data_IF_388573516908
#
_entry.id   IF_388573516908
#
_cell.length_a   1.000
_cell.length_b   1.000
_cell.length_c   1.000
_cell.angle_alpha   90.00
_cell.angle_beta   90.00
_cell.angle_gamma   90.00
#
_symmetry.space_group_name_H-M   'P 1'
#
loop_
_entity.id
_entity.type
_entity.pdbx_description
1 polymer ?
#
# COMPACT_ATOMS: atom_id res chain seq x y z
N UNK A 1 -3.59 -26.51 -32.97
CA UNK A 1 -3.80 -26.36 -30.91
C UNK A 1 -2.38 -25.19 -31.40
N UNK A 2 -1.36 -25.41 -32.19
CA UNK A 2 -0.38 -24.23 -31.81
C UNK A 2 -0.87 -22.98 -32.08
N UNK A 3 -1.90 -22.85 -33.17
CA UNK A 3 -1.98 -21.44 -33.68
C UNK A 3 -2.85 -20.45 -33.02
N UNK A 4 -3.75 -20.82 -32.17
CA UNK A 4 -4.90 -20.41 -31.14
C UNK A 4 -3.77 -19.81 -29.78
N UNK A 5 -2.77 -20.50 -29.49
CA UNK A 5 -1.69 -19.81 -28.51
C UNK A 5 -1.49 -18.63 -29.00
N UNK A 6 -0.69 -18.50 -30.45
CA UNK A 6 -0.07 -17.62 -31.10
C UNK A 6 -0.78 -16.44 -30.89
N UNK A 7 -2.01 -16.33 -31.51
CA UNK A 7 -3.05 -15.74 -31.82
C UNK A 7 -3.71 -14.23 -30.45
N UNK A 8 -3.56 -15.16 -29.24
CA UNK A 8 -3.80 -15.05 -28.21
C UNK A 8 -3.01 -14.05 -27.26
N UNK A 9 -1.45 -14.75 -27.72
CA UNK A 9 -0.70 -14.17 -27.18
C UNK A 9 -0.33 -12.65 -28.10
N UNK A 10 -0.30 -12.42 -29.38
CA UNK A 10 -0.45 -11.36 -30.00
C UNK A 10 -1.52 -9.87 -29.83
N UNK A 11 -2.96 -10.49 -29.41
CA UNK A 11 -3.74 -9.68 -28.85
C UNK A 11 -3.31 -9.04 -27.82
N UNK A 12 -3.23 -10.04 -26.39
CA UNK A 12 -2.79 -9.67 -25.23
C UNK A 12 -1.47 -8.65 -25.69
N UNK A 13 -0.47 -8.59 -26.47
CA UNK A 13 0.62 -7.69 -26.55
C UNK A 13 -0.40 -6.26 -27.35
N UNK A 14 -0.95 -6.48 -27.88
CA UNK A 14 -1.83 -5.32 -28.34
C UNK A 14 -2.51 -4.52 -27.68
N UNK A 15 -3.15 -5.38 -26.81
CA UNK A 15 -4.29 -5.01 -25.77
C UNK A 15 -3.24 -3.99 -24.53
N UNK A 16 -1.88 -4.71 -24.18
CA UNK A 16 -0.81 -3.99 -23.15
C UNK A 16 -0.69 -3.05 -24.12
N UNK A 17 0.04 -2.94 -25.29
CA UNK A 17 0.37 -1.53 -26.11
C UNK A 17 -0.82 -0.05 -25.95
N UNK A 18 -1.89 -0.94 -26.48
CA UNK A 18 -2.92 -0.16 -26.59
C UNK A 18 -3.50 0.84 -24.85
N UNK A 19 -3.47 0.09 -24.07
CA UNK A 19 -3.64 0.17 -22.91
C UNK A 19 -2.30 1.43 -22.47
N UNK A 20 -1.48 1.25 -22.70
CA UNK A 20 -0.06 2.06 -21.95
C UNK A 20 -0.26 3.47 -22.84
N UNK A 21 -0.15 3.28 -24.09
CA UNK A 21 -0.36 4.26 -24.95
C UNK A 21 -1.53 5.41 -24.46
N UNK A 22 -2.68 5.12 -24.08
CA UNK A 22 -3.95 5.48 -23.90
C UNK A 22 -3.56 6.51 -22.40
N UNK A 23 -2.48 5.15 -21.76
CA UNK A 23 -2.50 5.74 -20.05
C UNK A 23 -1.27 7.29 -20.39
N UNK A 24 -0.63 6.79 -20.78
CA UNK A 24 0.81 7.65 -21.62
C UNK A 24 0.18 9.01 -21.76
N UNK A 25 -0.92 8.71 -23.08
CA UNK A 25 -1.49 10.16 -23.97
C UNK A 25 -2.41 11.05 -22.82
N UNK A 26 -3.19 10.62 -22.06
CA UNK A 26 -4.16 10.76 -20.57
C UNK A 26 -2.96 11.59 -19.65
N UNK A 27 -2.13 10.89 -19.31
CA UNK A 27 -0.76 11.55 -18.36
C UNK A 27 -0.51 12.91 -19.24
N UNK A 28 0.00 12.61 -20.27
CA UNK A 28 0.60 13.94 -21.02
C UNK A 28 -0.44 15.10 -21.07
N UNK A 29 -2.25 14.91 -21.27
CA UNK A 29 -3.23 15.89 -21.75
C UNK A 29 -3.54 16.32 -20.37
N UNK A 30 -2.95 15.46 -18.84
CA UNK A 30 -3.51 15.77 -17.54
C UNK A 30 -2.51 16.84 -17.41
N UNK A 31 -0.98 17.07 -17.48
CA UNK A 31 0.34 17.56 -17.43
C UNK A 31 0.28 18.45 -17.85
N UNK A 32 0.36 18.72 -19.00
CA UNK A 32 0.91 19.61 -20.18
C UNK A 32 -0.67 20.42 -21.19
N UNK A 33 -1.67 19.61 -20.57
CA UNK A 33 -2.79 20.30 -21.32
C UNK A 33 -3.17 20.06 -23.10
N UNK A 34 -3.37 21.28 -23.26
CA UNK A 34 -3.36 21.05 -24.64
C UNK A 34 -1.90 21.07 -25.39
N UNK A 35 -1.15 21.15 -24.53
CA UNK A 35 0.55 21.23 -25.67
C UNK A 35 0.84 19.84 -25.80
N UNK A 36 0.34 19.18 -25.20
CA UNK A 36 0.82 17.88 -26.31
C UNK A 36 0.07 17.31 -27.70
N UNK A 37 0.54 16.87 -28.36
CA UNK A 37 0.04 16.67 -29.82
C UNK A 37 0.02 14.85 -29.57
N UNK A 38 -1.03 13.96 -30.82
CA UNK A 38 -1.18 12.76 -30.45
C UNK A 38 -0.13 12.05 -30.64
N UNK A 39 0.55 11.05 -29.82
CA UNK A 39 1.21 9.84 -30.37
C UNK A 39 0.94 9.13 -31.59
N UNK A 40 1.87 9.34 -32.82
CA UNK A 40 2.20 8.96 -33.73
C UNK A 40 3.60 8.05 -33.65
N UNK A 41 3.16 7.07 -34.99
CA UNK A 41 4.84 6.55 -35.11
C UNK A 41 5.90 6.67 -35.53
N UNK A 42 6.81 6.58 -35.30
CA UNK A 42 8.31 7.25 -35.65
C UNK A 42 8.84 7.27 -36.79
N UNK A 43 8.41 7.55 -37.89
CA UNK A 43 8.91 7.06 -39.08
C UNK A 43 10.36 6.67 -39.25
N UNK A 44 11.14 7.75 -38.68
CA UNK A 44 12.89 7.11 -38.80
C UNK A 44 13.21 5.84 -37.93
N UNK A 45 12.20 5.48 -37.11
CA UNK A 45 12.62 4.11 -36.27
C UNK A 45 13.45 2.97 -37.14
N UNK A 46 12.53 3.26 -38.19
CA UNK A 46 12.96 2.01 -39.26
C UNK A 46 14.14 2.22 -39.70
N UNK A 47 14.45 2.87 -39.67
CA UNK A 47 16.25 2.74 -39.95
C UNK A 47 17.31 2.80 -39.22
N UNK A 48 16.63 2.82 -37.67
CA UNK A 48 17.90 2.51 -36.16
C UNK A 48 18.14 1.00 -36.31
N UNK A 49 19.51 0.60 -35.84
CA UNK A 49 20.16 -0.48 -35.86
C UNK A 49 19.16 -1.15 -35.25
N UNK A 50 19.57 -2.96 -35.22
CA UNK A 50 18.52 -4.03 -34.57
C UNK A 50 18.15 -3.90 -33.91
N UNK A 51 19.47 -4.13 -33.03
CA UNK A 51 19.30 -3.67 -31.32
C UNK A 51 18.68 -2.78 -30.86
N UNK A 52 18.66 -1.79 -31.31
CA UNK A 52 17.51 -0.90 -30.85
C UNK A 52 15.76 -0.81 -31.19
N UNK A 53 15.69 -1.09 -32.32
CA UNK A 53 14.61 -1.64 -32.94
C UNK A 53 14.00 -2.70 -31.81
N UNK A 54 14.77 -3.72 -31.84
CA UNK A 54 14.78 -5.26 -30.79
C UNK A 54 14.12 -5.09 -29.12
N UNK A 55 15.11 -3.82 -29.05
CA UNK A 55 14.99 -3.37 -27.23
C UNK A 55 13.65 -2.27 -27.25
N UNK A 56 13.06 -1.58 -28.01
CA UNK A 56 12.61 -0.56 -27.94
C UNK A 56 11.10 0.06 -28.98
N UNK A 57 10.62 -0.32 -28.20
CA UNK A 57 9.43 0.79 -29.43
C UNK A 57 9.16 1.99 -29.59
N UNK A 58 9.37 2.96 -30.95
CA UNK A 58 9.51 4.63 -30.83
C UNK A 58 8.09 5.38 -31.15
N UNK A 59 7.75 6.15 -30.52
CA UNK A 59 6.63 6.97 -30.62
C UNK A 59 7.20 8.49 -30.48
N UNK A 60 6.48 9.30 -31.40
CA UNK A 60 7.13 10.70 -32.06
C UNK A 60 6.05 11.53 -31.22
N UNK A 61 5.95 12.06 -30.20
CA UNK A 61 5.12 13.70 -30.53
C UNK A 61 5.46 14.87 -30.46
N UNK A 62 4.47 15.51 -30.47
CA UNK A 62 5.75 17.27 -30.10
C UNK A 62 5.02 17.54 -28.61
N UNK A 63 5.66 17.72 -27.76
CA UNK A 63 5.96 18.11 -26.11
C UNK A 63 6.13 19.97 -26.16
N UNK A 64 5.15 20.46 -25.89
CA UNK A 64 5.13 22.52 -26.04
C UNK A 64 6.26 22.82 -27.42
N UNK A 65 5.49 22.61 -28.40
CA UNK A 65 6.46 22.98 -29.02
C UNK A 65 8.10 22.27 -29.86
N UNK A 66 8.31 20.84 -28.92
CA UNK A 66 9.24 20.38 -29.22
C UNK A 66 8.80 19.02 -29.86
N UNK A 67 9.60 18.47 -30.95
CA UNK A 67 9.47 17.32 -31.45
C UNK A 67 10.29 16.18 -30.32
N UNK A 68 9.42 15.56 -30.24
CA UNK A 68 10.60 14.30 -29.08
C UNK A 68 9.78 13.22 -29.53
N UNK A 69 11.03 11.87 -29.69
CA UNK A 69 10.80 10.77 -29.75
C UNK A 69 10.70 9.93 -27.92
N UNK A 70 9.75 9.06 -28.24
CA UNK A 70 9.63 8.36 -26.96
C UNK A 70 9.96 6.87 -26.77
N UNK A 71 11.09 6.24 -26.48
CA UNK A 71 11.70 4.93 -26.52
C UNK A 71 10.66 4.24 -25.12
N UNK A 72 9.88 3.18 -25.59
CA UNK A 72 9.40 2.59 -24.68
C UNK A 72 9.79 0.86 -24.99
N UNK A 73 9.94 0.50 -23.52
CA UNK A 73 10.88 -0.68 -23.45
C UNK A 73 9.85 -2.26 -23.89
N UNK A 74 10.62 -2.80 -24.77
CA UNK A 74 9.65 -4.30 -25.21
C UNK A 74 9.95 -5.25 -23.84
N UNK A 75 9.32 -5.86 -23.66
CA UNK A 75 8.80 -6.79 -22.70
C UNK A 75 10.01 -8.36 -22.44
N UNK A 76 10.98 -8.15 -23.57
CA UNK A 76 11.94 -8.87 -23.39
C UNK A 76 13.16 -8.39 -23.63
N UNK A 77 13.18 -6.98 -22.94
CA UNK A 77 14.52 -6.33 -23.07
C UNK A 77 15.31 -6.32 -21.56
N UNK A 78 16.30 -7.33 -21.33
CA UNK A 78 16.66 -7.53 -19.92
C UNK A 78 17.81 -6.61 -20.67
N UNK A 79 18.12 -5.31 -20.13
CA UNK A 79 18.85 -4.90 -20.37
C UNK A 79 19.25 -3.45 -19.07
N UNK A 80 20.88 -3.93 -18.71
CA UNK A 80 21.15 -2.70 -17.79
C UNK A 80 21.22 -1.63 -17.97
N UNK A 81 20.73 -0.89 -16.74
CA UNK A 81 20.93 0.55 -16.57
C UNK A 81 22.27 1.49 -17.82
N UNK A 82 23.00 0.96 -17.30
CA UNK A 82 24.38 1.40 -18.07
C UNK A 82 23.98 1.03 -19.70
N UNK A 83 23.63 0.17 -20.16
CA UNK A 83 23.07 -0.49 -21.21
C UNK A 83 22.19 0.69 -22.01
N UNK A 84 20.84 0.39 -21.18
CA UNK A 84 19.59 1.44 -21.66
C UNK A 84 20.09 2.77 -21.89
N UNK A 85 21.17 3.65 -20.73
CA UNK A 85 21.57 4.88 -21.35
C UNK A 85 22.63 5.09 -22.49
N UNK A 86 23.15 4.08 -22.89
CA UNK A 86 24.55 3.44 -24.18
C UNK A 86 23.39 3.96 -25.49
N UNK A 87 21.88 2.88 -24.79
CA UNK A 87 21.54 2.63 -26.35
C UNK A 87 20.42 3.70 -26.76
N UNK A 88 19.98 4.82 -25.83
CA UNK A 88 19.46 6.05 -25.86
C UNK A 88 20.51 7.10 -26.23
N UNK A 89 21.57 7.32 -25.80
CA UNK A 89 22.54 8.18 -26.45
C UNK A 89 22.51 7.50 -27.98
N UNK A 90 22.65 6.51 -28.73
CA UNK A 90 22.77 6.15 -29.92
C UNK A 90 21.80 6.42 -30.52
N UNK A 91 20.56 6.34 -29.94
CA UNK A 91 19.07 6.51 -30.49
C UNK A 91 18.78 8.33 -30.77
N UNK A 92 19.81 8.95 -29.74
CA UNK A 92 19.46 10.44 -30.03
C UNK A 92 20.55 11.07 -31.21
N UNK A 93 21.59 10.32 -31.21
CA UNK A 93 22.72 10.52 -32.14
C UNK A 93 22.03 10.36 -33.67
N UNK A 94 21.46 8.84 -33.75
CA UNK A 94 21.18 8.60 -35.03
C UNK A 94 19.42 9.66 -35.53
N UNK A 95 18.53 9.47 -34.34
CA UNK A 95 17.03 9.95 -34.57
C UNK A 95 17.39 11.89 -34.72
N UNK A 96 18.63 12.40 -34.50
CA UNK A 96 18.91 13.90 -34.33
C UNK A 96 17.94 14.74 -33.51
N UNK A 97 17.08 14.06 -32.39
CA UNK A 97 15.76 14.23 -32.08
C UNK A 97 16.24 14.12 -30.50
N UNK A 98 15.18 14.56 -29.57
CA UNK A 98 15.90 14.21 -28.34
C UNK A 98 14.81 12.95 -27.91
N UNK A 99 15.14 12.09 -27.68
CA UNK A 99 14.73 10.90 -27.10
C UNK A 99 14.52 10.40 -25.81
N UNK A 100 13.33 10.54 -25.12
CA UNK A 100 12.92 9.99 -23.83
C UNK A 100 12.54 8.77 -23.33
N UNK A 101 12.92 8.36 -22.51
CA UNK A 101 12.95 6.90 -21.74
C UNK A 101 11.40 7.03 -21.13
N UNK A 102 10.57 6.10 -21.85
CA UNK A 102 9.52 5.93 -21.15
C UNK A 102 8.93 4.62 -20.99
N UNK A 103 9.33 3.98 -19.41
CA UNK A 103 8.73 2.75 -19.21
C UNK A 103 7.36 2.55 -18.14
N UNK A 104 6.89 1.72 -17.93
CA UNK A 104 5.83 1.28 -17.33
C UNK A 104 6.30 1.46 -15.77
N UNK A 105 7.45 1.56 -15.16
CA UNK A 105 7.44 1.95 -13.86
C UNK A 105 8.96 1.59 -13.90
N UNK A 106 9.62 2.22 -12.77
CA UNK A 106 11.17 2.66 -12.47
C UNK A 106 11.32 2.08 -10.75
N UNK A 107 12.41 1.17 -10.79
CA UNK A 107 12.71 1.43 -8.87
C UNK A 107 13.31 2.82 -8.79
N UNK A 108 13.73 2.88 -7.46
CA UNK A 108 14.08 4.30 -6.65
C UNK A 108 15.22 4.82 -6.79
N UNK A 109 16.08 3.46 -7.15
CA UNK A 109 17.50 3.58 -7.80
C UNK A 109 17.74 3.66 -9.08
N UNK A 110 16.74 3.08 -9.63
CA UNK A 110 16.85 3.55 -11.09
C UNK A 110 17.07 4.95 -11.61
N UNK A 111 15.82 5.54 -11.32
CA UNK A 111 15.13 6.67 -11.08
C UNK A 111 16.35 8.09 -10.83
N UNK A 112 17.00 7.58 -9.94
CA UNK A 112 17.94 8.47 -9.27
C UNK A 112 19.44 8.27 -10.21
N UNK A 113 19.74 7.46 -10.25
CA UNK A 113 20.89 6.68 -11.83
C UNK A 113 20.36 7.79 -13.32
N UNK A 114 19.31 7.67 -13.54
CA UNK A 114 18.91 8.08 -14.35
C UNK A 114 19.28 9.89 -14.47
N UNK A 115 18.39 10.58 -13.11
CA UNK A 115 18.51 11.82 -12.53
C UNK A 115 19.74 12.38 -12.84
N UNK A 116 20.70 11.67 -12.15
CA UNK A 116 22.32 11.58 -12.11
C UNK A 116 23.03 12.12 -13.55
N UNK A 117 22.66 11.06 -14.44
CA UNK A 117 22.78 11.20 -15.75
C UNK A 117 22.18 11.82 -16.32
N UNK A 118 21.55 12.78 -16.11
CA UNK A 118 20.74 13.87 -16.82
C UNK A 118 19.78 13.29 -17.92
N UNK A 119 18.97 12.11 -17.96
CA UNK A 119 18.43 11.00 -18.92
C UNK A 119 17.59 11.23 -18.88
N UNK A 120 16.84 11.85 -19.75
CA UNK A 120 14.75 12.17 -20.32
C UNK A 120 14.27 11.01 -19.53
N UNK A 121 13.05 11.00 -18.86
CA UNK A 121 11.87 9.92 -18.67
C UNK A 121 11.02 10.39 -18.72
N UNK A 122 9.74 9.51 -18.57
CA UNK A 122 8.35 9.85 -18.37
C UNK A 122 7.98 8.43 -17.87
N UNK A 123 7.82 8.47 -16.21
CA UNK A 123 6.83 7.65 -16.09
C UNK A 123 5.37 7.64 -15.97
N UNK A 124 4.34 7.10 -16.77
CA UNK A 124 3.15 7.44 -17.33
C UNK A 124 2.43 7.95 -15.83
N UNK A 125 1.76 8.65 -15.19
CA UNK A 125 1.12 8.49 -13.78
C UNK A 125 1.90 8.57 -13.15
N UNK A 126 3.07 8.93 -12.76
CA UNK A 126 3.87 8.91 -11.70
C UNK A 126 5.04 9.94 -11.48
N UNK A 127 5.82 10.35 -12.64
CA UNK A 127 6.93 10.95 -12.57
C UNK A 127 7.17 11.38 -14.64
N UNK A 128 7.44 13.04 -14.96
CA UNK A 128 7.84 13.13 -15.63
C UNK A 128 9.66 14.04 -15.31
N UNK A 129 10.78 13.69 -16.09
CA UNK A 129 11.99 14.37 -15.91
C UNK A 129 12.55 14.92 -17.28
N UNK A 130 12.17 15.65 -17.85
CA UNK A 130 12.63 16.36 -19.19
C UNK A 130 13.75 17.47 -18.84
N UNK A 131 15.14 17.54 -18.34
CA UNK A 131 15.75 18.77 -18.34
C UNK A 131 16.29 19.36 -19.42
N UNK A 132 16.04 19.24 -20.58
CA UNK A 132 16.35 19.54 -22.06
C UNK A 132 15.49 20.60 -22.26
N UNK A 133 14.28 20.17 -21.95
CA UNK A 133 12.85 20.97 -21.47
C UNK A 133 12.20 21.80 -20.88
N UNK A 134 13.50 21.95 -19.68
CA UNK A 134 13.40 22.57 -18.51
C UNK A 134 12.26 22.23 -17.68
N UNK A 135 11.47 21.24 -18.23
CA UNK A 135 10.06 20.38 -17.07
C UNK A 135 11.11 19.56 -16.59
N UNK A 136 10.98 19.80 -14.87
CA UNK A 136 11.27 18.77 -13.80
C UNK A 136 9.95 18.65 -13.22
N UNK A 137 8.65 17.83 -13.50
CA UNK A 137 7.83 17.49 -12.72
C UNK A 137 7.69 16.50 -12.31
N UNK A 138 8.20 17.13 -10.79
CA UNK A 138 8.14 15.50 -9.68
C UNK A 138 6.40 16.33 -9.40
N UNK A 139 6.13 14.74 -9.57
CA UNK A 139 4.82 15.19 -8.98
C UNK A 139 5.17 14.48 -7.57
N UNK A 140 5.04 14.79 -6.49
CA UNK A 140 4.69 14.48 -4.89
C UNK A 140 4.08 13.86 -5.17
N UNK A 141 4.14 12.42 -5.57
CA UNK A 141 3.97 11.13 -5.29
C UNK A 141 3.47 11.06 -3.52
N UNK A 142 2.55 11.79 -3.34
CA UNK A 142 1.97 11.12 -2.51
C UNK A 142 1.18 9.92 -2.73
N UNK A 143 1.73 9.14 -2.93
CA UNK A 143 0.91 7.56 -3.58
C UNK A 143 -0.35 8.29 -3.79
N UNK A 144 0.09 8.22 -5.22
CA UNK A 144 -1.90 8.09 -5.76
C UNK A 144 -1.75 6.37 -6.13
N UNK A 145 -2.67 6.26 -4.91
CA UNK A 145 -3.32 4.86 -4.90
C UNK A 145 -3.45 4.42 -5.76
N UNK A 146 -3.02 2.82 -6.88
CA UNK A 146 -2.97 2.14 -6.81
C UNK A 146 -4.94 1.73 -6.74
N UNK A 147 -5.72 2.36 -7.35
CA UNK A 147 -6.83 1.55 -7.21
C UNK A 147 -7.23 0.09 -7.19
N UNK A 148 -6.36 -0.52 -6.53
CA UNK A 148 -6.63 -1.77 -6.14
C UNK A 148 -6.98 -1.58 -4.67
N UNK A 149 -8.09 -2.18 -4.37
CA UNK A 149 -8.57 -1.72 -2.82
C UNK A 149 -7.11 -1.87 -1.61
N UNK A 150 -6.81 -0.79 -1.65
CA UNK A 150 -5.53 -0.77 -0.54
C UNK A 150 -6.55 -0.48 0.61
N UNK A 151 -6.11 -1.78 1.50
CA UNK A 151 -6.12 -1.91 2.47
C UNK A 151 -5.34 -0.74 3.30
N UNK A 152 -5.73 -0.33 4.32
CA UNK A 152 -4.56 0.40 5.67
C UNK A 152 -3.74 -0.07 6.06
N UNK A 153 -2.90 -0.20 6.34
CA UNK A 153 -1.41 -0.55 6.93
C UNK A 153 -2.25 -1.05 8.30
N UNK A 154 -1.21 -1.75 8.56
CA UNK A 154 -1.25 -2.32 10.21
C UNK A 154 -1.31 -1.74 11.15
N UNK A 155 -0.34 -0.27 11.00
CA UNK A 155 0.32 0.86 11.53
C UNK A 155 -1.05 2.26 11.63
N UNK A 156 -1.17 2.33 10.21
CA UNK A 156 -2.68 3.43 10.18
C UNK A 156 -3.76 3.06 10.66
N UNK A 157 -4.27 1.46 10.47
CA UNK A 157 -5.06 0.95 11.10
C UNK A 157 -5.44 1.02 12.44
N UNK A 158 -3.96 0.41 13.39
CA UNK A 158 -3.71 0.68 14.89
C UNK A 158 -4.10 1.96 15.41
N UNK A 159 -3.75 3.12 14.58
CA UNK A 159 -3.97 4.63 15.06
C UNK A 159 -5.17 5.05 15.06
N UNK A 160 -5.90 4.56 13.67
CA UNK A 160 -7.16 5.06 13.51
C UNK A 160 -8.21 4.57 14.73
N UNK A 161 -8.18 2.74 14.93
CA UNK A 161 -9.01 2.07 15.92
C UNK A 161 -9.04 3.02 17.58
N UNK A 162 -7.42 3.63 17.67
CA UNK A 162 -6.63 3.99 18.85
C UNK A 162 -7.63 5.41 18.81
N UNK A 163 -7.67 6.02 17.85
CA UNK A 163 -8.96 7.39 17.99
C UNK A 163 -9.87 7.67 18.02
N UNK A 164 -10.91 6.28 17.52
CA UNK A 164 -12.03 6.14 17.45
C UNK A 164 -12.53 5.29 18.98
N UNK A 165 -11.40 4.73 19.67
CA UNK A 165 -11.86 3.91 20.84
C UNK A 165 -11.74 4.97 22.22
N UNK A 166 -11.07 6.32 21.57
CA UNK A 166 -10.47 7.27 22.49
C UNK A 166 -11.74 8.15 22.99
N UNK A 167 -11.85 8.10 24.36
CA UNK A 167 -12.76 9.21 24.50
C UNK A 167 -12.31 10.87 24.64
N UNK A 168 -10.88 11.00 25.10
CA UNK A 168 -10.72 12.15 25.16
C UNK A 168 -9.64 12.67 24.08
N UNK A 169 -10.52 12.90 22.85
CA UNK A 169 -10.44 13.28 21.96
C UNK A 169 -9.78 15.00 22.17
N UNK A 170 -9.02 15.36 21.24
CA UNK A 170 -8.30 16.93 20.83
C UNK A 170 -8.49 17.11 19.54
N UNK A 171 -9.59 17.67 18.98
CA UNK A 171 -9.87 18.26 17.25
C UNK A 171 -8.65 18.14 17.05
N UNK A 172 -7.23 18.27 17.45
CA UNK A 172 -5.72 18.16 16.58
C UNK A 172 -4.67 17.58 17.42
N UNK A 173 -4.10 16.67 16.89
CA UNK A 173 -3.19 15.56 17.19
C UNK A 173 -1.67 16.58 17.27
N UNK A 174 -0.85 16.40 17.88
CA UNK A 174 0.64 16.14 17.16
C UNK A 174 1.17 15.14 17.13
N UNK A 175 1.79 14.69 15.72
CA UNK A 175 2.28 12.96 15.40
C UNK A 175 3.70 12.70 16.84
N UNK A 176 3.82 13.81 18.24
CA UNK A 176 4.67 13.29 18.32
C UNK A 176 3.89 12.92 20.03
N UNK A 177 2.43 12.94 20.34
CA UNK A 177 1.66 12.52 21.08
C UNK A 177 1.02 11.54 20.53
N UNK A 178 0.44 11.01 19.28
CA UNK A 178 0.61 9.53 18.89
C UNK A 178 1.93 8.59 19.00
N UNK A 179 2.70 9.39 18.80
CA UNK A 179 4.21 8.42 18.47
C UNK A 179 4.00 7.86 20.15
N UNK A 180 4.11 8.79 21.45
CA UNK A 180 4.03 8.87 22.46
C UNK A 180 3.20 7.50 22.74
N UNK A 181 1.84 7.56 22.35
CA UNK A 181 0.77 7.38 22.57
C UNK A 181 0.50 5.75 22.32
N UNK A 182 1.30 5.75 20.81
CA UNK A 182 0.68 4.28 20.13
C UNK A 182 2.43 3.69 20.68
N UNK A 183 3.52 4.47 21.14
CA UNK A 183 4.86 3.47 21.01
C UNK A 183 5.82 3.53 19.66
N UNK A 184 4.90 4.24 18.59
CA UNK A 184 5.91 3.79 17.19
C UNK A 184 6.67 5.13 16.87
N UNK A 185 7.32 4.84 15.90
CA UNK A 185 8.68 5.46 15.55
C UNK A 185 7.49 7.15 14.85
N UNK A 186 8.51 8.20 15.44
CA UNK A 186 8.05 9.67 14.03
C UNK A 186 7.56 9.06 12.87
N UNK A 187 8.61 8.44 12.25
CA UNK A 187 8.41 8.12 10.91
C UNK A 187 7.28 7.16 10.38
N UNK A 188 6.90 5.87 11.65
CA UNK A 188 5.40 5.29 11.46
C UNK A 188 4.23 5.96 11.20
N UNK A 189 4.40 7.08 12.87
CA UNK A 189 2.95 7.99 13.17
C UNK A 189 3.32 8.90 11.31
N UNK A 190 4.10 9.31 10.83
CA UNK A 190 4.03 10.49 9.99
C UNK A 190 3.41 9.33 8.50
N UNK A 191 4.12 8.28 8.28
CA UNK A 191 3.15 7.48 6.99
C UNK A 191 2.15 7.26 7.19
N UNK A 192 1.73 6.76 8.86
CA UNK A 192 0.27 6.62 8.75
C UNK A 192 -0.78 7.80 8.58
N UNK A 193 -0.34 8.99 9.18
CA UNK A 193 -1.24 9.87 9.07
C UNK A 193 -1.23 10.49 7.22
N UNK A 194 0.00 10.58 6.68
CA UNK A 194 -0.52 10.42 5.79
C UNK A 194 -1.10 9.57 4.31
N UNK A 195 -1.40 8.30 5.20
CA UNK A 195 -1.76 7.35 4.65
C UNK A 195 -3.47 7.64 5.34
N UNK A 196 -4.01 7.77 6.15
CA UNK A 196 -5.44 8.81 6.63
C UNK A 196 -5.63 10.04 5.77
N UNK A 197 -5.10 10.42 5.32
CA UNK A 197 -5.21 11.59 4.65
C UNK A 197 -5.26 11.29 3.06
N UNK A 198 -4.56 10.50 2.33
CA UNK A 198 -4.84 10.02 1.13
C UNK A 198 -6.04 9.66 1.34
N UNK A 199 -6.89 8.83 2.59
CA UNK A 199 -8.21 7.67 2.03
C UNK A 199 -9.22 8.84 2.34
N UNK A 200 -9.01 10.15 2.70
CA UNK A 200 -10.17 11.13 3.32
C UNK A 200 -10.55 11.25 4.62
N UNK A 201 -10.01 10.39 5.31
CA UNK A 201 -10.41 10.48 6.70
C UNK A 201 -9.84 11.62 7.91
N UNK A 202 -8.69 12.29 7.27
CA UNK A 202 -8.12 12.95 8.10
C UNK A 202 -7.78 14.08 7.61
N UNK A 203 -7.37 15.45 7.93
CA UNK A 203 -6.24 16.21 7.69
C UNK A 203 -5.05 16.69 8.18
N UNK A 204 -4.23 17.28 7.02
CA UNK A 204 -3.03 17.47 7.88
C UNK A 204 -3.22 19.28 7.47
N UNK A 205 -3.21 19.45 9.13
CA UNK A 205 -3.04 20.67 9.57
C UNK A 205 -1.54 21.40 9.36
N UNK A 206 -1.30 22.37 9.10
CA UNK A 206 0.15 23.14 9.44
C UNK A 206 -0.34 23.83 10.42
N UNK A 207 0.34 24.19 11.90
CA UNK A 207 0.00 25.82 12.94
C UNK A 207 1.50 25.65 13.02
N UNK A 208 2.21 27.18 12.66
CA UNK A 208 3.65 27.38 13.00
C UNK A 208 4.30 26.60 11.68
N UNK A 209 5.15 26.04 12.80
CA UNK A 209 6.48 24.87 12.00
C UNK A 209 6.31 23.77 12.01
N UNK A 210 4.88 23.46 12.70
CA UNK A 210 4.18 21.62 13.01
C UNK A 210 3.26 21.39 12.03
N UNK A 211 3.24 20.16 11.74
CA UNK A 211 2.15 19.38 10.82
C UNK A 211 1.29 18.48 12.30
N UNK A 212 0.11 19.14 12.35
CA UNK A 212 -1.32 17.98 12.92
C UNK A 212 -1.92 17.66 11.89
N UNK A 213 -2.20 16.70 13.19
CA UNK A 213 -3.82 15.17 12.00
C UNK A 213 -4.84 15.78 12.96
N UNK A 214 -5.86 16.21 11.83
CA UNK A 214 -6.94 16.80 12.23
C UNK A 214 -7.89 15.67 11.76
N UNK A 215 -9.01 14.80 12.26
CA UNK A 215 -9.70 13.94 11.60
C UNK A 215 -11.16 15.21 11.30
N UNK A 216 -11.97 14.68 10.27
CA UNK A 216 -12.90 15.35 9.35
C UNK A 216 -14.36 15.38 9.51
N UNK A 217 -14.43 14.28 10.28
CA UNK A 217 -15.85 13.81 10.70
C UNK A 217 -16.09 13.35 12.42
N UNK A 218 -17.62 12.96 12.28
CA UNK A 218 -17.94 12.68 13.32
C UNK A 218 -17.05 10.93 13.40
N UNK A 219 -16.81 10.47 14.73
CA UNK A 219 -16.75 8.94 14.59
C UNK A 219 -17.32 7.87 14.04
N UNK A 220 -18.58 7.93 14.33
CA UNK A 220 -19.71 6.98 13.24
C UNK A 220 -19.48 6.88 11.83
N UNK A 221 -19.12 8.18 11.00
CA UNK A 221 -18.88 8.48 9.81
C UNK A 221 -17.64 8.08 9.79
N UNK A 222 -16.51 8.00 10.29
CA UNK A 222 -15.05 7.75 10.06
C UNK A 222 -14.80 6.43 9.99
N UNK A 223 -15.43 5.64 10.72
CA UNK A 223 -15.81 4.22 11.27
C UNK A 223 -16.18 3.13 9.66
N UNK A 224 -17.94 3.92 9.15
CA UNK A 224 -18.18 3.79 8.18
C UNK A 224 -17.70 3.85 6.46
N UNK A 225 -17.03 5.23 6.41
CA UNK A 225 -15.98 5.26 5.74
C UNK A 225 -14.79 4.45 5.69
N UNK A 226 -13.89 4.36 6.38
CA UNK A 226 -12.89 3.20 6.93
C UNK A 226 -13.41 1.56 6.78
N UNK A 227 -14.27 1.11 6.72
CA UNK A 227 -14.65 0.00 7.35
C UNK A 227 -14.18 -1.20 5.86
N UNK A 228 -14.34 -0.70 4.57
CA UNK A 228 -14.39 -1.09 3.24
C UNK A 228 -12.52 -1.86 3.51
N UNK A 229 -11.93 -0.43 3.67
CA UNK A 229 -10.34 -0.42 3.67
C UNK A 229 -9.46 -1.46 4.96
N UNK A 230 -10.12 -1.69 6.35
CA UNK A 230 -9.52 -2.42 6.91
C UNK A 230 -9.81 -4.09 7.07
N UNK A 231 -8.58 -4.32 7.36
CA UNK A 231 -8.12 -5.89 7.50
C UNK A 231 -8.85 -6.68 8.98
N UNK A 232 -8.44 -7.83 9.06
CA UNK A 232 -8.72 -8.70 10.20
C UNK A 232 -7.26 -8.22 10.70
N UNK A 233 -6.72 -8.36 11.70
CA UNK A 233 -5.73 -7.78 12.70
C UNK A 233 -4.73 -8.62 12.62
N UNK A 234 -5.31 -10.17 12.15
CA UNK A 234 -4.76 -11.42 12.85
C UNK A 234 -3.81 -11.89 11.20
N UNK A 235 -3.01 -11.89 11.20
CA UNK A 235 -1.58 -12.95 10.33
C UNK A 235 -2.06 -14.24 10.29
N UNK A 236 -1.95 -14.62 11.33
CA UNK A 236 -1.93 -16.41 11.80
C UNK A 236 -2.14 -17.11 12.59
N UNK A 237 -2.92 -18.04 12.94
CA UNK A 237 -3.10 -18.71 14.36
C UNK A 237 -2.10 -20.42 14.16
N UNK A 238 -1.73 -20.06 15.62
CA UNK A 238 -1.12 -21.13 16.28
C UNK A 238 -1.96 -21.72 17.58
N UNK A 239 -1.14 -22.83 17.76
CA UNK A 239 -1.50 -23.23 18.93
C UNK A 239 -0.40 -23.92 19.95
N UNK A 240 -0.59 -23.26 21.30
CA UNK A 240 0.73 -23.04 22.16
C UNK A 240 0.04 -23.71 23.44
N UNK A 241 1.06 -24.70 24.03
CA UNK A 241 0.72 -25.11 25.31
C UNK A 241 0.56 -24.05 26.61
N UNK A 242 -0.76 -24.28 27.41
CA UNK A 242 -1.29 -23.33 27.97
C UNK A 242 -0.86 -23.19 29.37
N UNK A 243 0.77 -24.03 29.27
CA UNK A 243 1.20 -24.01 31.23
C UNK A 243 2.31 -23.18 30.39
N UNK A 244 2.79 -21.73 29.48
CA UNK A 244 3.75 -21.14 29.65
C UNK A 244 2.94 -19.75 29.88
N UNK A 245 3.92 -18.83 31.15
CA UNK A 245 3.88 -18.02 30.95
C UNK A 245 4.73 -16.52 30.19
N UNK A 246 3.85 -16.48 28.72
CA UNK A 246 4.04 -15.32 28.00
C UNK A 246 3.75 -14.46 29.61
N UNK A 247 4.16 -13.10 29.27
CA UNK A 247 4.06 -11.72 30.22
C UNK A 247 2.64 -11.40 30.02
N UNK A 248 1.90 -11.47 31.38
CA UNK A 248 0.59 -11.46 31.23
C UNK A 248 -0.04 -10.00 31.06
N UNK A 249 0.54 -8.69 31.31
CA UNK A 249 0.87 -7.59 30.82
C UNK A 249 0.43 -7.07 29.54
N UNK A 250 0.86 -8.25 28.56
CA UNK A 250 0.84 -7.46 27.07
C UNK A 250 -0.29 -8.38 26.54
N UNK A 251 -0.46 -9.76 26.89
CA UNK A 251 -1.37 -10.42 25.93
C UNK A 251 -2.67 -10.42 26.38
N UNK A 252 -3.89 -10.03 25.47
CA UNK A 252 -5.11 -10.22 25.76
C UNK A 252 -5.92 -10.90 24.95
N UNK A 253 -6.89 -11.74 25.83
CA UNK A 253 -8.09 -12.60 25.68
C UNK A 253 -8.69 -11.79 23.55
N UNK A 254 -8.73 -12.76 23.15
CA UNK A 254 -9.15 -12.51 21.55
C UNK A 254 -10.01 -13.31 21.09
N UNK A 255 -10.57 -13.10 19.59
CA UNK A 255 -11.34 -14.22 18.91
C UNK A 255 -12.89 -14.93 19.93
N UNK A 256 -13.27 -15.85 20.14
CA UNK A 256 -14.35 -16.31 20.80
C UNK A 256 -14.16 -15.91 22.42
N UNK A 257 -13.20 -16.16 22.71
CA UNK A 257 -12.77 -16.01 24.23
C UNK A 257 -13.17 -14.58 24.87
N UNK A 258 -12.99 -13.12 23.74
CA UNK A 258 -13.09 -12.06 24.01
C UNK A 258 -14.49 -12.00 23.96
N UNK A 259 -15.08 -12.24 22.98
CA UNK A 259 -16.36 -12.41 22.59
C UNK A 259 -17.26 -12.42 23.35
N UNK A 260 -16.92 -13.55 24.47
CA UNK A 260 -17.90 -14.52 25.39
C UNK A 260 -18.01 -13.24 26.77
N UNK A 261 -16.81 -12.90 26.55
CA UNK A 261 -16.83 -11.74 28.06
C UNK A 261 -17.52 -10.38 27.43
N UNK A 262 -17.94 -10.09 26.35
CA UNK A 262 -18.35 -8.91 25.92
C UNK A 262 -19.92 -9.60 25.64
N UNK A 263 -20.27 -10.31 25.35
CA UNK A 263 -21.51 -10.64 24.93
C UNK A 263 -22.47 -12.01 25.77
N UNK A 264 -23.52 -13.13 25.70
CA UNK A 264 -24.07 -13.71 25.95
C UNK A 264 -23.63 -14.77 25.78
N UNK A 265 -22.70 -15.14 24.22
CA UNK A 265 -21.86 -16.46 24.09
C UNK A 265 -21.43 -17.06 25.46
N UNK A 266 -21.38 -18.49 25.46
CA UNK A 266 -20.55 -19.09 26.69
C UNK A 266 -18.79 -19.05 26.12
N UNK A 267 -18.04 -19.30 27.09
CA UNK A 267 -16.94 -19.52 27.35
C UNK A 267 -16.48 -20.62 26.29
N UNK A 268 -15.45 -20.16 25.72
CA UNK A 268 -15.16 -21.50 24.43
C UNK A 268 -14.09 -22.60 25.92
N UNK A 269 -14.10 -23.85 25.90
CA UNK A 269 -13.40 -25.02 26.99
C UNK A 269 -11.61 -24.49 26.07
N UNK A 270 -11.35 -23.45 25.12
CA UNK A 270 -9.71 -23.62 24.53
C UNK A 270 -9.87 -22.14 24.48
N UNK A 271 -8.83 -21.14 25.52
CA UNK A 271 -9.08 -19.51 25.45
C UNK A 271 -7.75 -19.40 23.83
N UNK A 272 -8.61 -18.36 23.34
CA UNK A 272 -8.02 -17.69 22.05
C UNK A 272 -7.13 -16.18 22.64
N UNK A 273 -5.77 -16.27 22.60
CA UNK A 273 -5.06 -15.07 22.92
C UNK A 273 -4.25 -14.28 21.80
N UNK A 274 -4.41 -13.10 22.08
CA UNK A 274 -3.79 -12.27 20.83
C UNK A 274 -2.15 -11.75 21.33
N UNK A 275 -1.38 -12.22 20.68
CA UNK A 275 -0.36 -11.93 20.97
C UNK A 275 0.49 -10.88 19.73
N UNK A 276 1.94 -10.73 19.59
CA UNK A 276 2.68 -9.72 19.57
C UNK A 276 3.82 -10.65 18.28
N UNK A 277 4.05 -10.44 17.25
CA UNK A 277 5.27 -11.39 16.61
C UNK A 277 6.58 -11.45 17.13
N UNK A 278 6.88 -10.61 18.10
CA UNK A 278 8.01 -10.64 19.01
C UNK A 278 8.01 -11.45 19.82
N UNK A 279 6.24 -11.58 21.24
CA UNK A 279 6.53 -12.60 22.07
C UNK A 279 6.20 -13.74 21.63
N UNK A 280 5.74 -13.70 20.64
CA UNK A 280 5.49 -15.41 19.81
C UNK A 280 7.48 -16.15 19.49
N UNK A 281 8.23 -14.91 18.99
CA UNK A 281 9.74 -15.38 18.57
C UNK A 281 10.34 -15.54 20.54
N UNK A 282 9.78 -14.66 20.90
CA UNK A 282 9.90 -14.42 22.51
C UNK A 282 9.87 -16.60 23.15
N UNK A 283 8.61 -16.44 22.90
CA UNK A 283 7.98 -18.09 23.36
C UNK A 283 8.68 -19.23 22.68
N UNK A 284 9.33 -19.16 21.46
CA UNK A 284 9.76 -20.07 20.42
C UNK A 284 11.24 -20.34 20.96
N UNK A 285 12.15 -19.36 21.12
CA UNK A 285 13.09 -18.98 21.37
C UNK A 285 13.32 -19.63 23.08
N UNK A 286 11.97 -19.58 23.86
CA UNK A 286 12.15 -20.11 25.31
C UNK A 286 12.22 -21.66 25.27
N UNK A 287 11.64 -22.24 23.81
CA UNK A 287 11.56 -23.73 23.90
C UNK A 287 10.30 -23.68 23.98
N UNK A 288 9.35 -23.09 23.45
CA UNK A 288 7.58 -23.61 23.89
C UNK A 288 7.30 -24.03 22.83
N UNK A 289 6.58 -24.89 22.67
CA UNK A 289 5.88 -26.08 21.30
C UNK A 289 4.97 -25.48 20.95
N UNK A 290 4.74 -25.15 19.76
CA UNK A 290 3.49 -24.77 19.07
C UNK A 290 2.91 -25.85 18.11
N UNK A 291 1.69 -25.73 17.73
CA UNK A 291 1.60 -26.79 16.50
C UNK A 291 0.47 -25.65 15.36
N UNK A 292 0.24 -26.56 14.53
CA UNK A 292 -0.47 -25.60 13.36
C UNK A 292 -1.96 -26.39 13.70
N UNK A 293 -2.22 -27.07 14.46
CA UNK A 293 -3.66 -27.38 14.69
C UNK A 293 -4.03 -27.43 16.18
N UNK A 294 -5.15 -27.34 16.90
CA UNK A 294 -5.64 -28.04 18.29
C UNK A 294 -5.32 -29.52 18.45
N UNK A 295 -4.64 -28.97 19.91
CA UNK A 295 -3.86 -29.89 20.21
C UNK A 295 -4.42 -30.33 21.58
N UNK A 296 -4.99 -31.38 22.42
CA UNK A 296 -5.07 -31.23 24.25
C UNK A 296 -4.34 -29.97 24.61
N UNK A 297 -4.83 -29.47 26.02
CA UNK A 297 -3.87 -28.51 26.72
C UNK A 297 -3.07 -27.55 26.03
N UNK A 298 -3.77 -27.02 24.63
CA UNK A 298 -3.19 -25.85 24.29
C UNK A 298 -4.57 -24.88 23.79
N UNK A 299 -3.83 -23.61 24.08
CA UNK A 299 -4.47 -22.11 23.46
C UNK A 299 -4.15 -22.52 22.08
N UNK A 300 -5.62 -21.04 21.95
CA UNK A 300 -5.18 -20.50 20.44
C UNK A 300 -3.97 -19.50 20.38
N UNK A 301 -3.88 -19.25 19.72
CA UNK A 301 -2.37 -17.97 19.57
C UNK A 301 -2.89 -17.35 18.61
N UNK A 302 -3.05 -16.31 18.56
CA UNK A 302 -3.16 -15.48 17.12
C UNK A 302 -2.75 -14.22 16.81
N UNK A 303 -1.56 -14.69 15.96
CA UNK A 303 -0.16 -13.63 15.71
C UNK A 303 -0.90 -12.55 15.15
N UNK A 304 -0.61 -11.06 15.90
CA UNK A 304 -1.43 -10.03 15.07
C UNK A 304 -0.61 -9.14 14.26
N UNK A 305 -0.91 -8.46 13.87
CA UNK A 305 0.14 -7.04 12.64
C UNK A 305 0.28 -6.04 13.33
N UNK A 306 -0.17 -5.58 14.46
CA UNK A 306 0.36 -4.77 15.57
C UNK A 306 -0.17 -5.09 16.97
N UNK A 307 0.30 -4.42 17.81
CA UNK A 307 0.13 -4.88 19.36
C UNK A 307 -0.99 -4.45 19.71
N UNK A 308 -2.16 -5.56 20.48
CA UNK A 308 -3.68 -6.15 20.80
C UNK A 308 -3.16 -5.18 22.00
N UNK A 309 -2.31 -4.81 22.77
CA UNK A 309 -2.45 -4.19 24.28
C UNK A 309 -2.04 -2.66 23.83
N UNK A 310 -1.76 -2.20 22.86
CA UNK A 310 -1.63 -0.53 21.91
C UNK A 310 -3.50 -0.17 22.11
N UNK A 311 -4.67 -0.63 21.34
CA UNK A 311 -5.70 -0.06 21.48
C UNK A 311 -6.12 -0.52 22.81
N UNK A 312 -6.20 -1.75 22.97
CA UNK A 312 -6.90 -2.05 24.48
C UNK A 312 -6.20 -1.78 25.80
N UNK A 313 -7.25 -1.62 26.67
CA UNK A 313 -7.42 -0.94 28.14
C UNK A 313 -7.29 -2.13 29.08
N UNK A 314 -8.34 -2.91 28.58
CA UNK A 314 -8.67 -3.84 29.35
C UNK A 314 -8.39 -5.54 29.17
N UNK A 315 -8.62 -6.75 29.80
CA UNK A 315 -8.01 -8.02 29.85
C UNK A 315 -8.28 -8.34 27.96
N UNK A 316 -9.43 -8.01 27.36
CA UNK A 316 -9.69 -8.59 26.02
C UNK A 316 -8.75 -7.21 24.92
N UNK A 317 -8.72 -8.18 23.59
CA UNK A 317 -8.58 -6.97 22.80
C UNK A 317 -10.00 -6.12 22.86
N UNK A 318 -9.42 -4.74 21.77
CA UNK A 318 -10.33 -3.50 21.66
C UNK A 318 -11.91 -4.31 20.84
N UNK A 319 -13.21 -3.73 21.05
CA UNK A 319 -14.10 -4.50 20.40
C UNK A 319 -14.24 -4.11 18.50
N UNK A 320 -13.66 -3.18 18.30
CA UNK A 320 -13.91 -2.98 17.12
C UNK A 320 -12.41 -3.99 15.95
N UNK A 321 -11.49 -3.99 16.52
CA UNK A 321 -10.15 -5.15 16.34
C UNK A 321 -10.55 -6.68 16.66
N UNK A 322 -11.65 -6.91 17.59
CA UNK A 322 -12.79 -8.10 17.81
C UNK A 322 -13.76 -7.84 17.07
N UNK A 323 -14.33 -7.01 16.10
CA UNK A 323 -15.02 -7.30 14.74
C UNK A 323 -14.64 -7.50 13.91
N UNK A 324 -13.06 -6.96 13.60
CA UNK A 324 -12.54 -7.33 12.29
C UNK A 324 -12.25 -8.70 12.18
N UNK A 325 -11.63 -9.06 13.42
CA UNK A 325 -11.24 -10.56 13.50
C UNK A 325 -12.02 -11.35 12.84
N UNK A 326 -13.31 -10.80 13.32
CA UNK A 326 -14.41 -12.26 13.66
C UNK A 326 -15.61 -12.27 12.24
N UNK A 327 -15.38 -10.99 11.68
CA UNK A 327 -16.51 -10.36 11.30
C UNK A 327 -16.88 -11.69 9.92
N UNK A 328 -15.97 -12.44 9.25
CA UNK A 328 -15.94 -13.21 8.39
C UNK A 328 -16.24 -15.07 8.76
N UNK A 329 -16.30 -14.67 10.08
CA UNK A 329 -16.70 -15.80 11.04
C UNK A 329 -18.00 -16.80 10.54
N UNK A 330 -18.20 -18.01 10.17
CA UNK A 330 -19.22 -18.57 9.60
C UNK A 330 -20.69 -19.08 10.38
N UNK A 331 -20.01 -18.62 11.86
CA UNK A 331 -21.30 -19.22 12.94
C UNK A 331 -21.97 -17.98 12.73
N UNK A 332 -23.36 -18.30 13.19
CA UNK A 332 -24.46 -17.64 13.02
C UNK A 332 -24.33 -17.21 14.68
N UNK A 333 -24.61 -17.82 15.34
CA UNK A 333 -24.46 -17.23 16.48
C UNK A 333 -23.04 -16.39 17.43
N UNK A 334 -21.97 -16.60 16.45
CA UNK A 334 -21.02 -15.58 16.74
C UNK A 334 -21.31 -14.07 15.93
N UNK A 335 -21.99 -14.51 14.67
CA UNK A 335 -22.18 -13.21 13.98
C UNK A 335 -23.68 -12.47 14.74
N UNK A 336 -24.38 -12.88 14.96
CA UNK A 336 -25.29 -12.54 16.24
C UNK A 336 -24.73 -11.67 17.75
N UNK A 337 -24.06 -12.34 17.83
CA UNK A 337 -23.35 -11.46 19.16
C UNK A 337 -22.74 -10.49 18.79
N UNK A 338 -21.55 -10.31 17.34
CA UNK A 338 -20.81 -9.12 16.99
C UNK A 338 -21.72 -8.00 16.23
N UNK A 339 -23.33 -7.97 15.57
CA UNK A 339 -23.94 -7.33 15.35
C UNK A 339 -24.67 -6.93 17.09
N UNK A 340 -25.03 -7.32 17.92
CA UNK A 340 -25.34 -6.90 19.55
C UNK A 340 -24.09 -5.78 20.03
N UNK A 341 -22.93 -6.21 19.33
CA UNK A 341 -21.49 -5.63 19.76
C UNK A 341 -21.37 -4.51 19.22
N UNK A 342 -21.46 -4.46 18.12
CA UNK A 342 -21.99 -3.27 16.80
C UNK A 342 -22.72 -2.18 17.76
N UNK A 343 -24.02 -2.53 17.93
CA UNK A 343 -25.19 -1.77 18.34
C UNK A 343 -24.30 -0.75 19.61
N UNK A 344 -23.51 -1.67 20.35
CA UNK A 344 -23.04 -1.19 21.65
C UNK A 344 -21.91 0.02 21.49
N UNK A 345 -21.61 0.32 20.32
CA UNK A 345 -20.51 1.49 20.11
C UNK A 345 -21.24 2.75 20.25
N UNK A 346 -20.57 3.03 21.42
CA UNK A 346 -20.54 4.90 21.84
C UNK A 346 -19.97 5.19 21.01
N UNK A 347 -20.13 5.97 19.58
CA UNK A 347 -18.73 6.93 19.23
C UNK A 347 -18.83 8.84 20.07
#
# INVERSE_FOLDING_TARGET
MHDNIAYVIVQKIMLDKCAMNNMLQQHLTDVLGSEASELGACARAALLPYFLQDSFSFLQLNLAGHDVVLAIPKANASVSLKGIRAQLEAAVNLLQMPVVFCPASLASYERRNLIEHKVSFIVPSKQMYLPNLGIDLRENVSQAVHKKTALLSPATQALLLWYLLNEKVTERWHPSDISNALGYTPMTVSRAVSELVSFGLAESVTVGRSKWLQMQNAKADIWAHAKPYLRSPVKRTVWGLTSIQLRPSEIRLAGISALAQLSMLSDPSTQCLAITLNQYNEAIAAGVQVFPQPMPDTNEWQIWSYNPAMVAKSKTVDVLSLWLSLKDNSSERVQMALDELQDKFEW
#
